data_IF_769748192375
#
_entry.id   IF_769748192375
#
_cell.length_a   1.000
_cell.length_b   1.000
_cell.length_c   1.000
_cell.angle_alpha   90.00
_cell.angle_beta   90.00
_cell.angle_gamma   90.00
#
_symmetry.space_group_name_H-M   'P 1'
#
loop_
_entity.id
_entity.type
_entity.pdbx_description
1 polymer ?
#
# COMPACT_ATOMS: atom_id res chain seq x y z
N UNK A 1 -2.00 5.64 -23.91
CA UNK A 1 -1.33 4.80 -23.05
C UNK A 1 -0.88 5.77 -21.95
N UNK A 2 -1.18 5.09 -20.63
CA UNK A 2 -0.45 6.21 -19.41
C UNK A 2 0.87 5.68 -18.64
N UNK A 3 1.64 6.74 -18.95
CA UNK A 3 3.38 6.65 -19.12
C UNK A 3 3.97 7.64 -17.76
N UNK A 4 3.49 7.57 -16.12
CA UNK A 4 3.92 8.32 -15.50
C UNK A 4 4.98 8.02 -14.73
N UNK A 5 5.20 6.51 -14.49
CA UNK A 5 6.46 6.38 -13.96
C UNK A 5 7.80 6.27 -14.44
N UNK A 6 8.86 6.03 -13.71
CA UNK A 6 10.23 6.57 -14.49
C UNK A 6 10.78 5.24 -13.85
N UNK A 7 10.42 4.11 -13.51
CA UNK A 7 10.97 2.60 -13.14
C UNK A 7 9.54 1.80 -13.35
N UNK A 8 9.71 0.34 -12.86
CA UNK A 8 8.84 -0.88 -13.24
C UNK A 8 7.88 -0.13 -12.47
N UNK A 9 6.42 -0.27 -13.17
CA UNK A 9 4.99 -0.83 -12.37
C UNK A 9 4.77 -1.41 -11.70
N UNK A 10 4.86 -1.49 -10.51
CA UNK A 10 4.29 -3.18 -9.68
C UNK A 10 3.08 -3.17 -9.11
N UNK A 11 2.70 -2.59 -9.47
CA UNK A 11 0.67 -2.56 -8.85
C UNK A 11 -0.04 -1.77 -9.50
N UNK A 12 -1.26 -2.09 -9.81
CA UNK A 12 -2.33 -1.05 -10.70
C UNK A 12 -3.87 -1.33 -9.99
N UNK A 13 -4.61 -0.41 -9.02
CA UNK A 13 -5.97 -1.19 -9.27
C UNK A 13 -6.80 -0.22 -9.42
N UNK A 14 -7.69 -0.25 -10.05
CA UNK A 14 -9.16 0.82 -9.68
C UNK A 14 -9.30 1.78 -8.48
N UNK A 15 -9.93 2.59 -8.39
CA UNK A 15 -10.93 3.12 -7.79
C UNK A 15 -12.52 2.61 -7.60
N UNK A 16 -12.93 2.45 -6.65
CA UNK A 16 -14.01 1.63 -6.31
C UNK A 16 -15.36 2.20 -7.46
N UNK A 17 -15.52 3.39 -7.90
CA UNK A 17 -16.48 4.40 -9.32
C UNK A 17 -15.25 3.95 -10.48
N UNK A 18 -14.60 3.28 -9.96
CA UNK A 18 -13.84 3.56 -11.69
C UNK A 18 -13.05 4.17 -12.62
N UNK A 19 -12.88 5.24 -12.07
CA UNK A 19 -12.48 7.06 -12.57
C UNK A 19 -11.58 6.79 -12.38
N UNK A 20 -10.76 6.70 -11.45
CA UNK A 20 -9.36 6.78 -11.19
C UNK A 20 -8.67 5.60 -10.73
N UNK A 21 -7.25 5.74 -11.29
CA UNK A 21 -6.22 4.58 -10.92
C UNK A 21 -5.51 4.75 -10.43
N UNK A 22 -4.92 4.21 -8.84
CA UNK A 22 -3.86 3.78 -8.29
C UNK A 22 -2.79 3.29 -8.67
N UNK A 23 -1.59 3.62 -9.10
CA UNK A 23 -0.46 2.78 -8.95
C UNK A 23 0.61 3.10 -8.32
N UNK A 24 1.76 1.79 -8.14
CA UNK A 24 2.98 2.27 -7.56
C UNK A 24 4.01 1.41 -8.28
N UNK A 25 5.42 1.96 -8.04
CA UNK A 25 6.31 1.44 -8.68
C UNK A 25 7.70 1.57 -8.38
N UNK A 26 8.88 1.18 -8.70
CA UNK A 26 10.16 0.92 -8.01
C UNK A 26 10.98 2.42 -8.11
N UNK A 27 10.17 3.60 -8.91
CA UNK A 27 10.30 4.90 -8.75
C UNK A 27 10.01 5.44 -7.49
N UNK A 28 9.66 4.55 -6.43
CA UNK A 28 10.06 5.26 -5.35
C UNK A 28 8.25 5.92 -5.02
N UNK A 29 7.40 5.58 -5.84
CA UNK A 29 5.91 6.79 -6.27
C UNK A 29 5.00 6.12 -5.71
N UNK A 30 3.72 5.92 -5.46
CA UNK A 30 2.56 5.56 -5.76
C UNK A 30 1.89 7.06 -6.61
N UNK A 31 0.77 7.02 -7.36
CA UNK A 31 0.54 7.73 -8.79
C UNK A 31 -0.81 7.66 -8.51
N UNK A 32 -1.81 8.88 -8.59
CA UNK A 32 -3.25 8.30 -8.70
C UNK A 32 -3.87 9.10 -10.11
N UNK A 33 -4.27 8.52 -10.85
CA UNK A 33 -4.16 9.03 -12.08
C UNK A 33 -6.12 8.89 -12.36
N UNK A 34 -6.38 10.72 -13.08
CA UNK A 34 -7.55 10.56 -13.84
C UNK A 34 -7.67 9.60 -15.20
N UNK A 35 -8.54 8.73 -14.98
CA UNK A 35 -8.44 7.99 -16.15
C UNK A 35 -9.04 8.73 -17.19
N UNK A 36 -10.15 9.49 -17.17
CA UNK A 36 -11.13 10.23 -18.16
C UNK A 36 -10.11 11.37 -18.98
N UNK A 37 -9.47 11.93 -17.84
CA UNK A 37 -8.47 12.60 -18.50
C UNK A 37 -7.48 12.37 -18.71
N UNK A 38 -6.81 11.36 -18.44
CA UNK A 38 -5.40 10.87 -19.04
C UNK A 38 -4.40 11.45 -18.35
N UNK A 39 -4.64 12.17 -17.20
CA UNK A 39 -3.78 13.16 -16.15
C UNK A 39 -3.33 12.31 -14.87
N UNK A 40 -2.52 12.56 -14.18
CA UNK A 40 -1.88 12.13 -12.87
C UNK A 40 -2.56 13.47 -12.08
N UNK A 41 -2.74 12.97 -10.93
CA UNK A 41 -3.53 14.14 -10.27
C UNK A 41 -2.72 14.29 -8.67
N UNK A 42 -2.03 13.26 -8.44
CA UNK A 42 -1.61 13.23 -7.32
C UNK A 42 0.20 12.35 -6.91
N UNK A 43 1.35 12.86 -6.87
CA UNK A 43 2.03 11.76 -6.47
C UNK A 43 2.39 11.68 -4.85
N UNK A 44 2.27 10.73 -4.58
CA UNK A 44 2.64 10.24 -3.07
C UNK A 44 4.14 9.59 -3.22
N UNK A 45 4.99 9.85 -2.57
CA UNK A 45 6.71 9.90 -2.80
C UNK A 45 6.70 9.21 -1.36
N UNK A 46 7.62 7.57 -2.04
CA UNK A 46 7.34 6.89 -0.46
C UNK A 46 9.12 6.75 -0.72
N UNK A 47 9.80 6.46 0.57
CA UNK A 47 11.03 6.30 0.67
C UNK A 47 11.61 4.65 1.05
N UNK A 48 10.82 3.66 -0.37
CA UNK A 48 11.15 2.44 -0.52
C UNK A 48 10.58 2.62 -2.49
N UNK A 49 10.79 1.27 -2.30
CA UNK A 49 9.88 0.37 -3.86
C UNK A 49 8.65 -0.19 -3.49
N UNK A 50 7.94 0.49 -3.82
CA UNK A 50 6.66 0.60 -3.45
C UNK A 50 6.29 -1.07 -4.45
N UNK A 51 5.51 -2.12 -4.06
CA UNK A 51 5.47 -3.21 -4.10
C UNK A 51 3.89 -3.31 -4.48
N UNK A 52 3.11 -2.69 -3.48
CA UNK A 52 1.52 -2.94 -3.31
C UNK A 52 0.96 -1.67 -3.06
N UNK A 53 -0.46 -1.68 -3.75
CA UNK A 53 -1.50 -0.47 -3.36
C UNK A 53 -2.46 -0.91 -3.18
N UNK A 54 -3.73 -0.37 -2.53
CA UNK A 54 -5.36 -0.75 -2.25
C UNK A 54 -5.98 0.05 -1.54
N UNK A 55 -6.63 0.29 -2.24
CA UNK A 55 -8.09 1.20 -1.78
C UNK A 55 -8.43 0.62 -0.62
N UNK A 56 -8.81 1.60 0.37
CA UNK A 56 -9.79 1.37 1.06
C UNK A 56 -10.92 0.97 0.90
N UNK A 57 -12.20 -0.50 0.92
CA UNK A 57 -12.99 -0.78 0.41
C UNK A 57 -14.51 0.34 0.51
N UNK A 58 -14.40 1.27 1.57
CA UNK A 58 -15.65 1.70 1.84
C UNK A 58 -15.25 3.60 2.14
N UNK A 59 -13.98 3.84 2.17
CA UNK A 59 -13.33 5.18 1.13
C UNK A 59 -12.17 5.09 0.71
N UNK A 60 -12.92 5.68 -0.84
CA UNK A 60 -12.05 6.10 -1.39
C UNK A 60 -10.74 7.00 -1.13
N UNK A 61 -11.15 7.77 -0.16
CA UNK A 61 -9.90 9.04 0.26
C UNK A 61 -9.00 8.13 0.64
N UNK A 62 -8.85 7.09 1.13
CA UNK A 62 -7.63 6.38 2.08
C UNK A 62 -7.44 5.30 1.00
N UNK A 63 -5.48 4.88 1.65
CA UNK A 63 -5.22 3.71 0.45
C UNK A 63 -4.09 3.06 1.28
N UNK A 64 -3.73 1.80 1.37
CA UNK A 64 -2.45 0.86 1.60
C UNK A 64 -1.64 1.41 0.59
N UNK A 65 -0.24 1.51 0.80
CA UNK A 65 1.02 1.34 0.08
C UNK A 65 2.00 0.12 1.06
N UNK A 66 2.44 -0.82 0.06
CA UNK A 66 3.47 -1.56 1.16
C UNK A 66 5.07 -1.66 0.06
N UNK A 67 6.44 -2.02 0.61
CA UNK A 67 7.08 -2.33 -0.32
C UNK A 67 8.58 -2.89 0.30
N UNK A 68 10.18 -2.72 -0.49
CA UNK A 68 10.65 -3.46 -0.54
C UNK A 68 11.27 -3.11 1.52
N UNK A 69 10.96 -1.83 1.82
CA UNK A 69 11.97 -2.23 2.90
C UNK A 69 10.90 -2.64 4.34
N UNK A 70 9.72 -2.83 3.59
CA UNK A 70 8.29 -3.42 4.60
C UNK A 70 7.88 -2.77 5.64
N UNK A 71 7.37 -1.72 5.06
CA UNK A 71 6.70 -0.62 5.58
C UNK A 71 5.47 -0.65 5.09
N UNK A 72 4.33 -0.14 5.79
CA UNK A 72 3.57 -0.32 5.16
C UNK A 72 2.64 1.16 5.58
N UNK A 73 2.21 2.27 4.61
CA UNK A 73 1.94 3.16 5.18
C UNK A 73 0.33 3.16 4.55
N UNK A 74 -0.84 4.14 5.38
CA UNK A 74 -2.16 4.26 4.97
C UNK A 74 -1.83 5.88 4.80
N UNK A 75 -2.51 5.95 2.94
CA UNK A 75 -2.61 7.68 2.96
C UNK A 75 -3.62 8.20 3.16
N UNK A 76 -3.64 9.52 3.15
CA UNK A 76 -5.16 10.51 3.09
C UNK A 76 -4.71 11.05 1.69
N UNK A 77 -5.72 10.55 0.58
CA UNK A 77 -5.41 11.37 -0.99
C UNK A 77 -5.65 12.82 -0.77
N UNK A 78 -6.85 13.08 0.24
CA UNK A 78 -7.50 14.50 0.52
C UNK A 78 -6.22 15.50 0.71
N UNK A 79 -5.39 14.95 1.61
CA UNK A 79 -4.16 16.02 2.26
C UNK A 79 -2.93 15.93 1.56
N UNK A 80 -2.75 14.59 1.11
CA UNK A 80 -1.10 13.80 0.58
C UNK A 80 -0.50 13.26 1.30
N UNK A 81 -0.89 12.90 2.67
CA UNK A 81 -0.27 12.86 4.03
C UNK A 81 -0.15 11.00 4.46
N UNK A 82 0.70 10.78 4.69
CA UNK A 82 0.56 9.27 5.51
C UNK A 82 -0.65 9.57 6.89
N UNK A 83 -1.47 8.85 7.07
CA UNK A 83 -1.97 8.99 8.36
C UNK A 83 -0.99 7.54 9.41
N UNK A 84 -1.18 6.65 8.87
CA UNK A 84 -0.51 5.79 10.07
C UNK A 84 0.38 5.29 9.24
N UNK A 85 1.78 4.46 10.34
CA UNK A 85 2.90 3.89 9.32
C UNK A 85 2.45 2.34 10.47
N UNK A 86 2.59 1.74 9.40
CA UNK A 86 2.22 -0.33 10.03
C UNK A 86 4.02 -0.72 10.08
N UNK A 87 5.03 -0.49 11.25
CA UNK A 87 6.40 -1.01 10.92
C UNK A 87 6.43 -2.03 12.24
N UNK A 88 7.05 -3.14 11.23
CA UNK A 88 7.56 -4.28 12.50
C UNK A 88 8.85 -5.37 12.13
N UNK A 89 9.51 -4.41 11.57
CA UNK A 89 11.20 -5.45 11.04
C UNK A 89 10.52 -6.00 10.15
N UNK A 90 9.93 -6.02 8.82
CA UNK A 90 9.07 -7.07 8.31
C UNK A 90 10.44 -6.73 7.36
N UNK A 91 10.10 -8.03 6.32
CA UNK A 91 10.81 -7.97 4.77
C UNK A 91 10.21 -7.51 4.27
N UNK A 92 10.58 -7.51 2.65
CA UNK A 92 9.40 -6.96 1.50
C UNK A 92 8.03 -7.44 1.75
N UNK A 93 7.42 -6.42 1.56
CA UNK A 93 5.75 -6.58 1.86
C UNK A 93 5.46 -7.10 0.10
N UNK A 94 4.37 -8.31 0.15
CA UNK A 94 3.65 -9.37 -1.05
C UNK A 94 2.65 -8.61 -1.21
N UNK A 95 1.89 -8.32 -0.28
CA UNK A 95 0.28 -7.95 -0.36
C UNK A 95 -0.42 -7.62 0.65
N UNK A 96 -1.35 -7.07 0.42
CA UNK A 96 -2.11 -6.46 1.87
C UNK A 96 -3.70 -6.32 1.18
N UNK A 97 -4.38 -6.88 2.03
CA UNK A 97 -5.87 -7.21 1.57
C UNK A 97 -6.80 -6.52 2.82
N UNK A 98 -7.77 -5.36 2.64
CA UNK A 98 -8.96 -4.99 4.01
C UNK A 98 -9.94 -6.38 4.05
N UNK A 99 -10.07 -6.09 5.28
CA UNK A 99 -11.30 -6.72 5.65
C UNK A 99 -12.81 -5.97 4.79
N UNK A 100 -13.90 -7.08 4.44
CA UNK A 100 -14.85 -6.15 4.08
C UNK A 100 -15.16 -4.96 4.58
N UNK A 101 -15.46 -4.74 6.03
CA UNK A 101 -16.09 -3.73 6.80
C UNK A 101 -14.53 -2.73 6.63
N UNK A 102 -13.82 -3.23 6.22
CA UNK A 102 -12.57 -2.00 6.00
C UNK A 102 -11.72 -1.57 7.45
N UNK A 103 -12.12 -2.57 8.73
CA UNK A 103 -11.28 -2.16 9.80
C UNK A 103 -10.29 -3.04 10.34
N UNK A 104 -10.22 -3.33 9.52
CA UNK A 104 -8.57 -4.70 10.02
C UNK A 104 -7.96 -4.94 8.55
N UNK A 105 -6.79 -4.93 8.42
CA UNK A 105 -6.21 -5.72 6.55
C UNK A 105 -5.02 -6.97 7.21
N UNK A 106 -4.77 -7.84 6.36
CA UNK A 106 -4.27 -8.37 6.65
C UNK A 106 -2.45 -8.07 5.50
N UNK A 107 -1.45 -8.71 6.42
CA UNK A 107 -0.09 -7.87 4.81
C UNK A 107 0.24 -9.72 5.38
N UNK A 108 1.16 -9.55 4.03
CA UNK A 108 2.06 -10.66 3.76
C UNK A 108 3.65 -10.31 3.51
N UNK A 109 4.49 -10.91 3.95
CA UNK A 109 5.62 -10.08 3.88
C UNK A 109 7.02 -11.44 3.63
N UNK A 110 7.86 -11.22 3.04
CA UNK A 110 8.73 -11.98 2.90
C UNK A 110 9.95 -11.88 3.85
N UNK A 111 11.24 -13.07 4.02
CA UNK A 111 11.91 -13.18 4.98
C UNK A 111 12.48 -11.35 5.33
N UNK A 112 13.07 -11.17 6.66
CA UNK A 112 13.29 -10.11 6.42
C UNK A 112 15.31 -10.28 6.94
N UNK A 113 15.68 -9.74 6.60
CA UNK A 113 17.30 -10.14 6.69
C UNK A 113 17.59 -11.01 7.99
N UNK A 114 18.27 -11.07 8.69
CA UNK A 114 19.11 -12.23 9.82
C UNK A 114 17.99 -13.00 10.07
N UNK A 115 16.90 -12.79 9.54
CA UNK A 115 15.28 -13.91 10.61
C UNK A 115 14.97 -14.95 9.58
N UNK A 116 15.36 -15.89 9.43
CA UNK A 116 15.06 -16.40 7.80
C UNK A 116 13.49 -17.63 8.44
N UNK A 117 13.23 -17.46 9.78
CA UNK A 117 11.65 -18.18 9.74
C UNK A 117 10.64 -17.22 9.46
N UNK A 118 10.58 -15.85 9.22
CA UNK A 118 9.57 -15.31 9.31
C UNK A 118 8.51 -14.35 7.98
N UNK A 119 8.59 -15.73 7.61
CA UNK A 119 7.30 -15.42 6.18
C UNK A 119 6.00 -15.42 7.46
N UNK A 120 5.75 -13.75 7.06
CA UNK A 120 4.52 -13.39 8.17
C UNK A 120 3.54 -13.39 7.43
N UNK A 121 2.31 -13.69 7.58
CA UNK A 121 0.77 -12.89 7.69
C UNK A 121 1.07 -12.18 9.35
N UNK A 122 0.25 -11.12 8.84
CA UNK A 122 0.21 -9.87 9.99
C UNK A 122 -1.25 -9.60 10.03
N UNK A 123 -2.43 -9.65 11.32
CA UNK A 123 -3.48 -8.94 11.36
C UNK A 123 -3.50 -7.23 11.79
N UNK A 124 -3.51 -6.54 11.30
CA UNK A 124 -4.02 -4.86 11.61
C UNK A 124 -4.73 -4.59 11.83
N UNK A 125 -5.16 -3.97 12.91
CA UNK A 125 -6.38 -2.56 12.72
C UNK A 125 -5.93 -1.30 12.05
N UNK A 126 -6.92 -0.97 10.95
CA UNK A 126 -6.23 0.17 10.37
C UNK A 126 -6.13 1.14 11.38
N UNK A 127 -7.02 1.62 12.66
CA UNK A 127 -6.76 3.17 12.94
C UNK A 127 -5.56 2.56 14.18
N UNK A 128 -4.88 1.52 14.26
CA UNK A 128 -3.84 1.14 14.96
C UNK A 128 -2.43 1.18 14.29
N UNK A 129 -1.21 1.71 15.24
CA UNK A 129 -0.11 1.59 14.06
C UNK A 129 0.52 0.36 14.66
N UNK A 130 0.00 -0.57 15.17
CA UNK A 130 -0.01 -1.86 16.08
C UNK A 130 -0.67 -3.26 15.37
N UNK A 131 0.22 -4.48 15.20
CA UNK A 131 -1.06 -5.55 14.95
C UNK A 131 -2.08 -5.96 15.96
N UNK A 132 -3.32 -6.13 15.10
CA UNK A 132 -4.27 -6.64 16.20
C UNK A 132 -3.97 -8.11 16.89
N UNK A 133 -3.34 -8.83 16.43
CA UNK A 133 -3.03 -10.03 17.08
C UNK A 133 -1.43 -10.66 16.58
N UNK A 134 -0.67 -11.34 17.27
CA UNK A 134 0.58 -11.96 16.90
C UNK A 134 0.53 -12.40 15.56
N UNK A 135 1.89 -12.34 15.09
CA UNK A 135 1.65 -13.52 13.21
C UNK A 135 1.54 -14.64 13.23
N UNK A 136 0.62 -14.75 12.29
CA UNK A 136 0.23 -16.07 11.73
C UNK A 136 0.60 -16.17 10.67
N UNK A 137 1.31 -17.86 10.98
CA UNK A 137 2.34 -18.69 9.82
C UNK A 137 1.59 -19.50 9.64
#
# INVERSE_FOLDING_TARGET
MLNFHNAAVKDVKWSQQGNFLLSCGYDCASRLVDVEKGMETQVFKEDQMAGVVKFHPDNSNIFLSGGSKGQIKLWDIRTSKVVHNYNRNLGSILDVEFTKNGKQFISSSDVSGSNISENSIIVWDVSRQVPLSNQVR
#
